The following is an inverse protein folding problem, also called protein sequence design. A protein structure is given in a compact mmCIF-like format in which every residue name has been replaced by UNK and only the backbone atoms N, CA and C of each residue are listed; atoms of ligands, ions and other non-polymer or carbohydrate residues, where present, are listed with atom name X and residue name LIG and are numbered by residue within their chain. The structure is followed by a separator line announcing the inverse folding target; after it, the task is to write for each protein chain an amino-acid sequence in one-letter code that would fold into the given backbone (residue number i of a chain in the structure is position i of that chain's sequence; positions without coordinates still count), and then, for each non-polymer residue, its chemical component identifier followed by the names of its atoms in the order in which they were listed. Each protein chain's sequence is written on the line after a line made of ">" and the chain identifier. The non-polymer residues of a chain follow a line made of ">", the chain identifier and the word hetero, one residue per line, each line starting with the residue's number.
data_IF_651170065379
#
_entry.id   IF_651170065379
#
_cell.length_a   1.000
_cell.length_b   1.000
_cell.length_c   1.000
_cell.angle_alpha   90.00
_cell.angle_beta   90.00
_cell.angle_gamma   90.00
#
_symmetry.space_group_name_H-M   'P 1'
#
loop_
_entity.id
_entity.type
_entity.pdbx_description
1 polymer ?
#
# COMPACT_ATOMS: atom_id res chain seq x y z
N UNK A 1 -24.97 -7.31 9.64
CA UNK A 1 -24.09 -8.02 10.92
C UNK A 1 -22.81 -8.64 10.68
N UNK A 2 -22.66 -10.11 10.34
CA UNK A 2 -21.69 -10.84 9.92
C UNK A 2 -20.82 -10.19 8.76
N UNK A 3 -21.40 -9.37 7.78
CA UNK A 3 -20.35 -9.63 6.32
C UNK A 3 -19.32 -8.36 6.65
N UNK A 4 -19.90 -7.32 7.17
CA UNK A 4 -19.38 -6.15 7.75
C UNK A 4 -18.41 -6.47 8.76
N UNK A 5 -18.14 -7.22 9.66
CA UNK A 5 -16.96 -7.88 10.42
C UNK A 5 -16.36 -8.73 9.69
N UNK A 6 -16.26 -9.44 8.64
CA UNK A 6 -15.37 -10.03 8.05
C UNK A 6 -14.74 -9.45 6.96
N UNK A 7 -15.37 -8.61 6.57
CA UNK A 7 -14.60 -7.41 5.35
C UNK A 7 -13.42 -7.20 6.27
N UNK A 8 -14.09 -6.22 7.42
CA UNK A 8 -13.20 -5.81 8.31
C UNK A 8 -11.79 -6.32 9.41
N UNK A 9 -11.96 -7.94 9.17
CA UNK A 9 -11.42 -8.78 9.76
C UNK A 9 -10.39 -9.17 8.54
N UNK A 10 -11.01 -9.09 6.88
CA UNK A 10 -10.05 -9.23 6.19
C UNK A 10 -9.15 -8.32 5.55
N UNK A 11 -9.37 -6.81 5.44
CA UNK A 11 -8.40 -5.46 5.50
C UNK A 11 -7.25 -5.90 6.40
N UNK A 12 -7.75 -6.22 7.83
CA UNK A 12 -6.81 -6.11 9.14
C UNK A 12 -5.44 -7.32 8.89
N UNK A 13 -5.98 -8.68 8.57
CA UNK A 13 -5.29 -9.30 8.32
C UNK A 13 -4.14 -8.92 6.47
N UNK A 14 -4.87 -8.31 5.94
CA UNK A 14 -4.27 -7.96 4.21
C UNK A 14 -3.33 -6.84 5.03
N UNK A 15 -3.53 -6.35 5.86
CA UNK A 15 -2.67 -5.08 6.55
C UNK A 15 -1.39 -5.69 6.97
N UNK A 16 -1.69 -6.76 7.59
CA UNK A 16 -0.82 -7.49 8.63
C UNK A 16 -0.02 -8.39 8.25
N UNK A 17 -0.85 -8.74 6.48
CA UNK A 17 0.79 -9.38 5.92
C UNK A 17 1.45 -8.54 5.05
N UNK A 18 0.96 -7.61 4.51
CA UNK A 18 1.55 -6.15 4.10
C UNK A 18 2.78 -6.03 4.84
N UNK A 19 2.74 -5.73 6.22
CA UNK A 19 3.75 -5.12 7.49
C UNK A 19 4.63 -6.28 8.08
N UNK A 20 4.19 -7.73 7.48
CA UNK A 20 5.04 -9.19 7.66
C UNK A 20 6.01 -9.18 6.53
N UNK A 21 5.16 -8.65 5.59
CA UNK A 21 6.21 -9.14 3.72
C UNK A 21 7.39 -8.01 4.13
N UNK A 22 7.05 -6.14 4.59
CA UNK A 22 8.02 -5.00 4.64
C UNK A 22 9.14 -5.75 6.04
N UNK A 23 8.75 -6.46 6.46
CA UNK A 23 9.47 -7.25 7.52
C UNK A 23 10.77 -8.30 7.16
N UNK A 24 10.52 -8.78 5.99
CA UNK A 24 10.88 -10.07 5.50
C UNK A 24 11.87 -9.16 4.23
N UNK A 25 11.16 -8.39 3.74
CA UNK A 25 11.78 -7.66 2.31
C UNK A 25 13.41 -6.34 2.94
N UNK A 26 13.07 -6.21 4.06
CA UNK A 26 13.83 -5.38 4.91
C UNK A 26 15.13 -6.63 5.22
N UNK A 27 14.58 -7.10 6.06
CA UNK A 27 15.30 -8.40 6.46
C UNK A 27 16.20 -8.83 5.75
N UNK A 28 15.34 -9.68 4.53
CA UNK A 28 16.48 -10.53 3.61
C UNK A 28 16.80 -9.98 2.18
N UNK A 29 16.45 -8.72 2.25
CA UNK A 29 16.33 -8.21 0.31
C UNK A 29 17.02 -6.61 0.87
N UNK A 30 17.13 -6.41 2.11
CA UNK A 30 17.51 -5.19 1.96
C UNK A 30 18.94 -4.55 1.00
N UNK A 31 19.78 -5.26 0.52
CA UNK A 31 20.61 -5.23 -0.83
C UNK A 31 19.79 -4.02 -1.70
N UNK A 32 18.40 -4.45 -1.89
CA UNK A 32 18.00 -3.83 -3.48
C UNK A 32 17.04 -2.38 -2.98
N UNK A 33 17.23 -1.97 -1.88
CA UNK A 33 17.27 -0.85 -1.63
C UNK A 33 17.87 0.52 -2.30
N UNK A 34 19.35 0.03 -1.81
CA UNK A 34 20.61 0.12 -2.63
C UNK A 34 20.62 0.40 -4.37
N UNK A 35 20.20 -0.58 -4.68
CA UNK A 35 20.06 -0.47 -6.55
C UNK A 35 19.67 1.01 -7.33
N UNK A 36 20.60 0.96 -8.35
CA UNK A 36 19.93 1.74 -9.43
C UNK A 36 18.40 1.74 -10.10
N UNK A 37 17.85 2.21 -9.86
CA UNK A 37 16.07 1.83 -10.11
C UNK A 37 15.07 1.12 -9.72
N UNK A 38 15.87 0.80 -8.68
CA UNK A 38 15.88 -0.67 -7.63
C UNK A 38 14.22 -0.94 -7.62
N UNK A 39 12.99 -0.08 -8.04
CA UNK A 39 11.71 0.03 -7.63
C UNK A 39 11.36 -1.69 -7.81
N UNK A 40 11.28 -1.62 -9.33
CA UNK A 40 10.52 -3.00 -9.84
C UNK A 40 10.85 -3.81 -9.46
N UNK A 41 12.28 -4.27 -8.32
CA UNK A 41 12.93 -5.49 -7.87
C UNK A 41 12.27 -5.30 -6.37
N UNK A 42 12.33 -4.38 -6.33
CA UNK A 42 11.40 -4.24 -4.17
C UNK A 42 10.30 -4.53 -4.62
N UNK A 43 9.25 -4.20 -5.85
CA UNK A 43 8.24 -4.13 -5.57
C UNK A 43 7.89 -5.80 -5.97
N UNK A 44 8.83 -6.62 -7.00
CA UNK A 44 8.57 -7.98 -7.35
C UNK A 44 8.98 -9.04 -5.86
N UNK A 45 10.11 -8.75 -4.97
CA UNK A 45 10.52 -9.21 -3.87
C UNK A 45 8.92 -9.07 -2.74
N UNK A 46 8.59 -7.86 -2.76
CA UNK A 46 7.43 -7.47 -1.96
C UNK A 46 6.48 -8.24 -2.41
N UNK A 47 6.03 -8.73 -3.34
CA UNK A 47 4.85 -9.13 -3.74
C UNK A 47 4.84 -10.89 -3.51
N UNK A 48 6.44 -11.23 -3.75
CA UNK A 48 7.01 -12.46 -3.64
C UNK A 48 6.57 -13.20 -1.83
N UNK A 49 6.67 -12.36 -0.98
CA UNK A 49 6.74 -12.07 0.36
C UNK A 49 5.54 -12.26 1.08
N UNK A 50 4.78 -11.21 -0.06
CA UNK A 50 2.91 -11.64 0.01
C UNK A 50 2.31 -12.03 0.06
N UNK A 51 2.33 -12.74 -1.18
CA UNK A 51 1.97 -14.04 -1.61
C UNK A 51 1.98 -14.92 -0.97
N UNK A 52 3.28 -15.42 -0.39
CA UNK A 52 3.71 -16.41 0.17
C UNK A 52 2.84 -16.49 1.52
N UNK A 53 2.85 -15.28 1.98
CA UNK A 53 2.07 -14.61 3.19
C UNK A 53 0.68 -14.97 3.56
N UNK A 54 -0.23 -14.57 1.87
CA UNK A 54 -1.16 -14.56 1.83
C UNK A 54 -2.36 -15.76 1.23
N UNK A 55 -1.25 -16.79 0.71
CA UNK A 55 -1.35 -17.80 0.26
C UNK A 55 -1.34 -19.23 0.82
N UNK A 56 -0.30 -18.95 1.73
CA UNK A 56 0.27 -19.99 2.45
C UNK A 56 -0.91 -20.14 3.84
N UNK A 57 -1.84 -18.65 4.10
CA UNK A 57 -2.70 -18.89 5.01
C UNK A 57 -4.27 -20.05 4.58
N UNK A 58 -4.36 -20.84 5.31
CA UNK A 58 -5.97 -21.84 5.02
C UNK A 58 -7.03 -21.15 4.79
N UNK A 59 -6.28 -19.44 5.44
CA UNK A 59 -8.38 -18.85 5.76
C UNK A 59 -8.77 -18.05 4.48
N UNK A 60 -7.75 -18.04 3.57
CA UNK A 60 -8.96 -17.69 2.12
C UNK A 60 -9.98 -18.47 2.14
N UNK A 61 -11.32 -18.22 2.27
CA UNK A 61 -11.96 -19.67 2.17
C UNK A 61 -11.67 -19.93 0.37
N UNK A 62 -11.93 -20.94 0.47
CA UNK A 62 -11.63 -21.85 -1.20
C UNK A 62 -12.51 -22.21 -2.38
N UNK A 63 -13.59 -20.59 -2.12
CA UNK A 63 -14.48 -20.16 -3.43
C UNK A 63 -13.48 -19.56 -4.68
N UNK A 64 -12.99 -18.81 -4.57
CA UNK A 64 -12.33 -18.26 -5.61
C UNK A 64 -10.66 -17.97 -5.93
N UNK A 65 -10.38 -18.47 -6.74
CA UNK A 65 -8.98 -18.49 -7.38
C UNK A 65 -8.47 -16.80 -6.95
N UNK A 66 -7.10 -16.47 -6.33
CA UNK A 66 -6.79 -15.29 -5.99
C UNK A 66 -5.77 -15.44 -6.76
N UNK A 67 -5.06 -14.16 -7.42
CA UNK A 67 -3.85 -13.77 -8.03
C UNK A 67 -3.32 -12.48 -7.64
N UNK A 68 -2.21 -12.74 -7.50
CA UNK A 68 -0.77 -11.52 -7.72
C UNK A 68 -0.32 -10.63 -8.59
N UNK A 69 -0.77 -10.04 -9.05
CA UNK A 69 0.17 -9.16 -10.35
C UNK A 69 0.40 -8.59 -10.38
N UNK A 70 1.55 -8.08 -10.90
CA UNK A 70 2.50 -6.48 -10.80
C UNK A 70 1.84 -5.67 -12.05
N UNK A 71 2.11 -4.48 -11.67
CA UNK A 71 1.69 -3.70 -12.59
C UNK A 71 0.30 -3.91 -13.32
N UNK A 72 -0.65 -4.02 -12.82
CA UNK A 72 -1.95 -4.28 -13.03
C UNK A 72 -2.14 -3.19 -13.42
N UNK A 73 -2.97 -2.93 -14.79
CA UNK A 73 -3.93 -1.86 -14.67
C UNK A 73 -5.22 -1.95 -14.28
N UNK A 74 -5.67 -0.87 -13.38
CA UNK A 74 -7.26 -0.57 -13.32
C UNK A 74 -8.34 -0.12 -14.30
N UNK A 75 -9.11 -0.62 -14.83
CA UNK A 75 -9.63 0.04 -15.72
C UNK A 75 -10.37 1.76 -14.89
N UNK A 76 -10.18 2.44 -16.07
CA UNK A 76 -10.51 4.02 -15.14
C UNK A 76 -9.69 4.64 -14.39
N UNK A 77 -8.36 4.33 -14.12
CA UNK A 77 -7.39 4.31 -13.47
C UNK A 77 -7.08 5.93 -14.38
N UNK A 78 -6.44 6.92 -12.71
CA UNK A 78 -5.52 8.18 -13.19
C UNK A 78 -4.46 8.19 -13.93
N UNK A 79 -4.30 8.68 -14.94
CA UNK A 79 -2.81 8.48 -15.34
C UNK A 79 -1.51 8.43 -14.56
N UNK A 80 -1.98 9.65 -13.48
CA UNK A 80 -0.74 9.91 -12.24
C UNK A 80 -0.30 8.47 -11.38
N UNK A 81 -1.34 7.47 -11.73
CA UNK A 81 -0.97 6.18 -10.57
C UNK A 81 -1.18 5.26 -11.34
N UNK A 82 -0.24 3.99 -11.19
CA UNK A 82 -0.90 2.63 -11.23
C UNK A 82 -0.67 1.75 -10.36
N UNK A 83 -1.17 0.57 -9.47
CA UNK A 83 -0.58 -0.01 -8.73
C UNK A 83 -0.07 -0.87 -9.22
N UNK A 84 1.17 -1.29 -8.55
CA UNK A 84 2.71 -1.83 -8.61
C UNK A 84 2.46 -3.25 -8.33
N UNK A 85 1.41 -3.46 -7.26
CA UNK A 85 1.15 -4.84 -7.01
C UNK A 85 -0.36 -4.53 -6.76
N UNK A 86 -1.30 -5.71 -7.39
CA UNK A 86 -2.52 -5.88 -6.94
C UNK A 86 -3.03 -7.25 -6.59
N UNK A 87 -3.72 -7.63 -5.55
CA UNK A 87 -4.16 -8.82 -5.28
C UNK A 87 -5.43 -9.13 -5.63
N UNK A 88 -5.86 -9.15 -6.54
CA UNK A 88 -8.07 -10.27 -7.18
C UNK A 88 -7.91 -10.75 -7.58
N UNK A 89 -9.19 -11.35 -7.68
CA UNK A 89 -9.43 -12.62 -8.67
C UNK A 89 -10.19 -11.34 -10.16
N UNK A 90 -9.94 -13.14 -11.26
CA UNK A 90 -9.63 -12.13 -12.44
C UNK A 90 -11.61 -12.74 -13.58
N UNK A 91 -12.34 -12.57 -12.43
CA UNK A 91 -13.12 -12.85 -12.53
C UNK A 91 -14.18 -11.58 -13.19
N UNK A 92 -14.62 -12.46 -14.93
CA UNK A 92 -15.49 -10.82 -15.65
C UNK A 92 -16.56 -10.52 -15.05
N UNK A 93 -17.49 -11.46 -14.08
CA UNK A 93 -18.86 -11.09 -13.93
C UNK A 93 -18.70 -10.27 -12.67
N UNK A 94 -17.62 -10.62 -11.71
CA UNK A 94 -17.36 -10.11 -10.21
C UNK A 94 -16.53 -10.00 -9.89
N UNK A 95 -15.34 -8.98 -10.28
CA UNK A 95 -14.51 -8.99 -10.24
C UNK A 95 -14.28 -8.15 -8.45
N UNK A 96 -13.36 -8.79 -7.84
CA UNK A 96 -13.10 -8.83 -6.59
C UNK A 96 -11.44 -8.15 -6.75
N UNK A 97 -10.93 -7.03 -6.17
CA UNK A 97 -9.91 -6.51 -5.95
C UNK A 97 -9.53 -6.05 -3.88
N UNK A 98 -8.75 -7.18 -3.78
CA UNK A 98 -8.78 -7.59 -2.29
C UNK A 98 -7.54 -6.23 -1.63
N UNK A 99 -6.48 -6.10 -2.50
CA UNK A 99 -5.55 -5.13 -2.23
C UNK A 99 -4.75 -4.38 -3.71
N UNK A 100 -4.68 -3.24 -3.38
CA UNK A 100 -3.67 -2.56 -4.46
C UNK A 100 -2.85 -1.88 -3.50
N UNK A 101 -1.05 -1.86 -4.03
CA UNK A 101 -0.33 -1.16 -3.11
C UNK A 101 0.45 -0.15 -4.91
N UNK A 102 0.73 0.53 -4.35
CA UNK A 102 1.81 1.46 -4.48
C UNK A 102 3.18 2.01 -4.38
N UNK A 103 3.89 1.36 -5.00
CA UNK A 103 5.50 1.84 -4.26
C UNK A 103 5.93 2.84 -4.86
N UNK A 104 6.56 3.71 -4.15
CA UNK A 104 7.29 4.95 -4.26
C UNK A 104 9.07 5.09 -4.02
N UNK A 105 9.92 5.68 -4.92
CA UNK A 105 11.11 5.89 -4.09
C UNK A 105 11.16 7.22 -3.36
N UNK A 106 9.89 8.23 -2.82
CA UNK A 106 10.32 8.89 -1.94
C UNK A 106 8.50 9.44 -1.66
N UNK A 107 8.53 10.63 -0.89
CA UNK A 107 7.26 11.02 -0.44
C UNK A 107 6.56 11.47 -1.44
N UNK A 108 4.63 11.23 -1.38
CA UNK A 108 3.68 11.20 -2.71
C UNK A 108 3.28 12.79 -2.28
N UNK A 109 3.32 13.09 -3.30
CA UNK A 109 2.93 14.45 -3.47
C UNK A 109 1.29 14.67 -3.13
N UNK A 110 0.57 15.86 -2.90
CA UNK A 110 -0.77 15.91 -2.58
C UNK A 110 -1.57 15.51 -3.83
N UNK A 111 -1.16 15.72 -5.22
CA UNK A 111 -1.63 14.81 -6.45
C UNK A 111 -1.77 13.16 -6.35
N UNK A 112 -1.10 13.13 -5.75
CA UNK A 112 -0.80 11.57 -5.86
C UNK A 112 -1.09 10.67 -4.62
N UNK A 113 -1.46 11.83 -3.57
CA UNK A 113 -2.54 11.42 -2.64
C UNK A 113 -3.95 11.15 -2.98
N UNK A 114 -4.37 12.23 -3.60
CA UNK A 114 -5.46 12.37 -3.96
C UNK A 114 -5.76 10.95 -5.23
N UNK A 115 -5.04 11.04 -5.79
CA UNK A 115 -5.22 10.25 -7.01
C UNK A 115 -5.10 8.59 -6.39
N UNK A 116 -4.40 7.90 -4.91
CA UNK A 116 -4.37 6.94 -4.56
C UNK A 116 -6.08 7.13 -3.51
N UNK A 117 -6.19 7.76 -3.07
CA UNK A 117 -8.05 7.96 -2.99
C UNK A 117 -8.83 7.72 -3.97
N UNK A 118 -8.68 8.39 -5.23
CA UNK A 118 -9.61 8.12 -6.28
C UNK A 118 -9.44 6.73 -6.56
N UNK A 119 -7.63 5.80 -6.25
CA UNK A 119 -7.45 4.60 -6.94
C UNK A 119 -8.33 3.35 -5.75
N UNK A 120 -8.64 3.89 -4.66
CA UNK A 120 -9.38 3.31 -3.70
C UNK A 120 -11.02 3.34 -3.89
N UNK A 121 -11.62 4.42 -4.08
CA UNK A 121 -12.76 4.96 -4.62
C UNK A 121 -13.20 3.85 -5.94
N UNK A 122 -12.54 3.98 -6.80
CA UNK A 122 -12.58 3.43 -8.41
C UNK A 122 -12.40 2.57 -8.53
N UNK A 123 -11.34 1.69 -7.92
CA UNK A 123 -10.98 -0.07 -7.99
C UNK A 123 -11.86 -0.50 -7.04
N UNK A 124 -12.80 0.05 -5.97
CA UNK A 124 -13.72 -0.66 -5.10
C UNK A 124 -12.38 -1.73 -4.54
N UNK A 125 -10.88 -1.23 -3.86
CA UNK A 125 -10.12 -2.00 -3.86
C UNK A 125 -10.66 -1.88 -1.95
N UNK A 126 -10.44 -3.36 -1.52
CA UNK A 126 -10.84 -3.27 0.23
C UNK A 126 -9.68 -2.39 0.79
N UNK A 127 -8.17 -2.86 0.40
CA UNK A 127 -7.11 -2.15 1.10
C UNK A 127 -6.00 -1.43 -0.05
N UNK A 128 -6.19 -0.50 0.27
CA UNK A 128 -5.54 0.28 -1.06
C UNK A 128 -4.52 1.17 0.19
N UNK A 129 -3.12 0.87 -0.88
CA UNK A 129 -1.51 1.21 0.09
C UNK A 129 -1.21 2.04 -0.93
N UNK A 130 0.09 3.04 -0.63
CA UNK A 130 1.29 3.43 -0.83
C UNK A 130 2.20 3.65 -0.23
N UNK A 131 3.72 2.87 -0.45
CA UNK A 131 4.38 2.42 0.24
C UNK A 131 5.65 3.21 -0.11
N UNK A 132 6.13 4.31 0.48
CA UNK A 132 7.26 5.43 -0.16
C UNK A 132 8.60 4.48 0.88
N UNK A 133 9.20 4.21 -0.09
CA UNK A 133 10.39 3.67 0.03
C UNK A 133 11.67 4.87 0.21
N UNK A 134 12.08 5.63 1.28
CA UNK A 134 12.54 6.08 1.70
C UNK A 134 14.49 5.92 2.08
N UNK A 135 15.42 5.91 1.23
CA UNK A 135 16.56 5.30 1.47
C UNK A 135 17.75 5.46 2.39
N UNK A 136 17.62 7.29 2.28
CA UNK A 136 18.03 7.56 3.46
C UNK A 136 17.43 8.11 5.01
N UNK A 137 16.35 7.02 4.71
CA UNK A 137 15.00 7.05 6.66
C UNK A 137 15.46 5.63 7.26
N UNK A 138 15.47 5.96 8.45
CA UNK A 138 15.55 4.47 9.46
C UNK A 138 13.64 3.78 9.20
N UNK A 139 13.07 4.74 8.78
CA UNK A 139 11.57 4.21 8.20
C UNK A 139 10.97 3.75 6.90
N UNK A 140 9.93 3.01 7.10
CA UNK A 140 9.43 3.43 5.69
C UNK A 140 7.84 4.29 5.58
N UNK A 141 7.45 5.02 5.20
CA UNK A 141 6.34 5.73 5.04
C UNK A 141 4.93 4.64 4.08
N UNK A 142 3.58 4.63 4.78
CA UNK A 142 3.33 3.47 4.41
C UNK A 142 1.74 4.67 4.38
N UNK A 143 1.14 4.92 3.01
CA UNK A 143 -0.04 5.58 3.29
C UNK A 143 -1.69 4.75 2.56
N UNK A 144 -2.28 4.60 3.74
CA UNK A 144 -3.72 3.68 3.34
C UNK A 144 -4.81 4.43 3.51
N UNK A 145 -4.86 4.61 2.08
CA UNK A 145 -6.50 5.47 1.68
C UNK A 145 -7.90 4.73 2.14
N UNK A 146 -8.54 5.18 2.44
CA UNK A 146 -9.44 4.94 3.62
C UNK A 146 -10.80 5.60 2.40
N UNK A 147 -12.20 5.57 2.57
CA UNK A 147 -13.25 6.57 2.06
C UNK A 147 -12.89 7.97 2.20
N UNK A 148 -12.56 8.44 3.01
CA UNK A 148 -12.87 9.54 3.51
C UNK A 148 -11.34 10.26 3.87
N UNK A 149 -10.47 9.91 4.00
CA UNK A 149 -9.06 10.06 4.72
C UNK A 149 -8.14 8.98 4.53
N UNK A 150 -6.85 9.55 4.62
CA UNK A 150 -5.68 9.00 4.63
C UNK A 150 -4.79 8.91 5.82
N UNK A 151 -4.45 7.55 6.07
CA UNK A 151 -3.61 7.13 7.09
C UNK A 151 -2.12 7.04 7.13
N UNK A 152 -1.27 7.16 8.23
CA UNK A 152 -0.23 7.61 7.86
C UNK A 152 0.62 6.40 8.71
N UNK A 153 1.48 5.54 7.96
CA UNK A 153 2.58 4.72 9.08
C UNK A 153 3.60 4.99 9.16
N UNK A 154 4.04 4.80 10.09
CA UNK A 154 5.82 4.68 10.65
C UNK A 154 5.84 3.46 10.42
N UNK A 155 6.58 2.53 9.50
CA UNK A 155 7.22 0.94 9.63
C UNK A 155 8.80 1.06 9.87
N UNK A 156 9.52 1.28 10.99
CA UNK A 156 10.56 1.19 12.06
C UNK A 156 11.60 -0.24 11.04
N UNK A 157 12.63 0.18 10.28
CA UNK A 157 13.59 -0.72 9.41
C UNK A 157 14.04 -1.51 10.18
N UNK A 158 14.18 -1.45 11.69
CA UNK A 158 15.57 -1.95 12.81
C UNK A 158 14.77 -2.95 13.91
N UNK A 159 13.28 -2.54 13.79
CA UNK A 159 11.95 -3.44 15.03
C UNK A 159 11.24 -3.86 14.22
N UNK A 160 10.82 -3.22 12.60
CA UNK A 160 9.70 -3.80 12.33
C UNK A 160 8.59 -3.71 12.96
N UNK A 161 8.45 -2.43 13.72
CA UNK A 161 7.53 -1.30 14.48
C UNK A 161 6.57 -1.25 13.31
N UNK A 162 5.42 -1.58 13.20
CA UNK A 162 4.30 0.12 12.42
C UNK A 162 3.22 0.49 13.52
N UNK A 163 3.30 2.01 13.18
CA UNK A 163 2.36 2.55 13.89
C UNK A 163 1.91 3.73 13.30
N UNK A 164 1.07 4.00 13.86
CA UNK A 164 0.19 5.38 13.06
C UNK A 164 0.90 6.26 13.45
N UNK A 165 1.15 7.16 12.94
CA UNK A 165 1.62 8.86 12.61
C UNK A 165 0.65 9.66 12.85
N UNK A 166 -0.11 9.67 11.94
CA UNK A 166 -0.86 10.73 11.44
C UNK A 166 -2.45 10.27 10.68
N UNK A 167 -3.49 11.21 10.89
CA UNK A 167 -4.43 10.85 9.19
C UNK A 167 -4.88 12.66 9.36
N UNK A 168 -5.36 12.39 8.03
CA UNK A 168 -5.97 13.97 7.14
C UNK A 168 -6.60 13.00 6.57
N UNK A 169 -7.57 13.89 6.75
CA UNK A 169 -9.13 13.98 5.47
C UNK A 169 -8.73 14.46 4.01
N UNK A 170 -9.54 13.66 3.31
CA UNK A 170 -9.19 13.81 2.17
C UNK A 170 -9.53 15.42 1.21
N UNK A 171 -10.57 16.11 1.89
CA UNK A 171 -11.28 17.65 1.61
C UNK A 171 -10.40 18.59 1.92
N UNK A 172 -8.93 18.20 3.22
CA UNK A 172 -7.98 18.78 3.19
C UNK A 172 -7.20 18.72 2.23
N UNK A 173 -6.87 17.73 1.86
CA UNK A 173 -6.20 17.94 0.62
C UNK A 173 -6.31 18.95 -0.64
N UNK A 174 -7.12 19.23 -0.78
CA UNK A 174 -7.83 20.66 -1.29
C UNK A 174 -6.67 22.26 -1.27
N UNK A 175 -6.58 21.91 0.37
CA UNK A 175 -5.83 23.27 0.53
C UNK A 175 -4.67 23.34 0.98
N UNK A 176 -3.93 23.87 -0.73
CA UNK A 176 -2.72 23.88 -0.54
C UNK A 176 -1.82 25.08 0.40
N UNK A 177 -2.74 25.55 1.72
CA UNK A 177 -2.33 26.69 2.61
C UNK A 177 -1.67 26.05 3.73
N UNK A 178 -1.52 24.90 3.92
CA UNK A 178 -1.15 23.95 5.55
C UNK A 178 0.11 22.69 4.96
N UNK A 179 0.70 23.37 3.91
CA UNK A 179 1.88 22.50 3.70
C UNK A 179 3.06 22.80 4.77
N UNK A 180 2.88 21.87 5.97
CA UNK A 180 3.55 21.56 7.19
C UNK A 180 5.40 21.58 6.03
N UNK A 181 5.78 22.51 6.21
CA UNK A 181 7.41 22.54 6.33
C UNK A 181 7.79 22.14 7.47
N UNK A 182 7.94 21.09 7.58
CA UNK A 182 8.97 20.22 8.40
C UNK A 182 9.86 20.86 8.73
N UNK A 183 10.07 21.71 9.55
CA UNK A 183 11.27 22.90 9.50
C UNK A 183 12.65 22.30 9.76
N UNK A 184 13.00 22.60 8.02
CA UNK A 184 14.53 22.41 7.79
C UNK A 184 15.28 23.81 7.93
N UNK A 185 15.74 23.49 9.28
CA UNK A 185 16.71 24.38 9.91
C UNK A 185 17.41 24.20 8.90
N UNK A 186 17.68 25.28 7.77
CA UNK A 186 19.18 25.89 7.19
C UNK A 186 20.13 26.13 7.90
N UNK A 187 20.95 25.17 7.79
CA UNK A 187 22.39 25.78 8.46
C UNK A 187 23.21 26.25 7.01
#
# INVERSE_FOLDING_TARGET
>A
MKTLDNERYGMIRLFEACIASLAMLVEQDAQLFGWRRGRLAVCHRLAYHLEHLVFSSESLGKSEVRFMDLCAAIPGDSHLITPDILLHNRSLERPVRDMAIVCREGYLSEAELKALHELKVKANCELTLAIAFLPQKEYLLIYRADDTRIDYYHFNRTDFHCHLLKRRDVIELSDDSHQLKLGMKVR
#
